data_IF_873521012541
#
_entry.id   IF_873521012541
#
_cell.length_a   1.000
_cell.length_b   1.000
_cell.length_c   1.000
_cell.angle_alpha   90.00
_cell.angle_beta   90.00
_cell.angle_gamma   90.00
#
_symmetry.space_group_name_H-M   'P 1'
#
loop_
_entity.id
_entity.type
_entity.pdbx_description
1 polymer ?
#
# COMPACT_ATOMS: atom_id res chain seq x y z
N UNK A 1 -5.88 -29.93 -3.83
CA UNK A 1 -5.23 -29.08 -2.62
C UNK A 1 -4.56 -29.50 -1.80
N UNK A 2 -3.59 -28.05 -1.77
CA UNK A 2 -2.73 -28.32 -0.69
C UNK A 2 -2.92 -28.67 0.51
N UNK A 3 -1.52 -29.76 1.14
CA UNK A 3 -1.84 -30.63 2.23
C UNK A 3 -1.06 -29.42 3.28
N UNK A 4 -0.21 -28.65 3.22
CA UNK A 4 0.33 -27.51 3.87
C UNK A 4 -0.79 -26.40 4.14
N UNK A 5 -0.86 -25.94 5.17
CA UNK A 5 -1.84 -24.78 5.34
C UNK A 5 -0.97 -23.35 4.99
N UNK A 6 -1.68 -22.50 4.52
CA UNK A 6 -1.30 -21.27 4.14
C UNK A 6 -1.45 -20.11 5.11
N UNK A 7 0.00 -19.14 5.24
CA UNK A 7 0.12 -18.82 6.84
C UNK A 7 -0.30 -17.19 6.28
N UNK A 8 -1.47 -16.43 6.92
CA UNK A 8 -2.02 -15.51 6.87
C UNK A 8 -1.17 -14.43 7.99
N UNK A 9 -0.41 -13.46 7.32
CA UNK A 9 0.70 -13.24 8.23
C UNK A 9 -0.24 -11.67 8.11
N UNK A 10 -0.96 -10.75 9.43
CA UNK A 10 -1.40 -10.00 9.23
C UNK A 10 -1.25 -9.59 10.90
N UNK A 11 -1.41 -8.25 11.03
CA UNK A 11 -1.75 -6.77 12.04
C UNK A 11 -2.99 -6.70 12.88
N UNK A 12 -3.93 -6.08 11.68
CA UNK A 12 -5.44 -5.71 11.84
C UNK A 12 -6.55 -7.04 11.96
N UNK A 13 -6.94 -7.11 13.18
CA UNK A 13 -8.22 -8.10 13.12
C UNK A 13 -8.23 -8.56 12.58
N UNK A 14 -9.69 -7.10 11.98
CA UNK A 14 -10.93 -7.01 11.69
C UNK A 14 -11.05 -6.85 10.13
N UNK A 15 -9.75 -6.51 9.49
CA UNK A 15 -9.55 -5.93 8.26
C UNK A 15 -9.72 -6.98 7.01
N UNK A 16 -9.27 -8.12 7.51
CA UNK A 16 -9.54 -9.36 6.86
C UNK A 16 -10.34 -10.67 7.38
N UNK A 17 -11.43 -10.30 8.23
CA UNK A 17 -12.72 -10.91 8.29
C UNK A 17 -13.56 -11.55 7.26
N UNK A 18 -13.56 -10.61 6.13
CA UNK A 18 -14.35 -11.15 4.70
C UNK A 18 -13.45 -12.35 3.92
N UNK A 19 -12.10 -12.25 4.17
CA UNK A 19 -11.04 -13.21 3.55
C UNK A 19 -11.19 -14.59 4.21
N UNK A 20 -11.23 -14.22 5.72
CA UNK A 20 -11.27 -15.43 6.93
C UNK A 20 -12.39 -16.21 6.53
N UNK A 21 -13.96 -15.52 6.36
CA UNK A 21 -14.79 -15.99 6.40
C UNK A 21 -15.14 -16.75 4.61
N UNK A 22 -14.40 -16.74 3.88
CA UNK A 22 -14.35 -16.88 2.50
C UNK A 22 -13.72 -18.53 2.83
N UNK A 23 -12.61 -18.29 3.20
CA UNK A 23 -11.77 -18.96 3.76
C UNK A 23 -12.41 -20.60 4.57
N UNK A 24 -12.64 -20.26 5.57
CA UNK A 24 -13.81 -21.00 6.77
C UNK A 24 -15.02 -21.56 6.17
N UNK A 25 -15.60 -20.92 4.72
CA UNK A 25 -16.69 -21.46 4.27
C UNK A 25 -16.48 -22.51 3.02
N UNK A 26 -15.45 -22.58 2.95
CA UNK A 26 -14.34 -23.23 1.93
C UNK A 26 -14.27 -24.42 2.46
N UNK A 27 -13.74 -24.71 3.76
CA UNK A 27 -12.81 -25.59 4.48
C UNK A 27 -11.35 -25.15 3.85
N UNK A 28 -10.75 -24.33 3.86
CA UNK A 28 -9.27 -23.84 3.38
C UNK A 28 -8.49 -24.31 4.56
N UNK A 29 -7.42 -25.21 3.81
CA UNK A 29 -6.45 -25.25 4.72
C UNK A 29 -5.60 -24.05 5.67
N UNK A 30 -5.54 -23.32 6.30
CA UNK A 30 -5.07 -21.50 6.65
C UNK A 30 -4.78 -21.71 7.96
N UNK A 31 -3.83 -20.99 8.00
CA UNK A 31 -3.10 -20.58 9.70
C UNK A 31 -3.01 -18.97 9.74
N UNK A 32 -3.68 -18.27 11.12
CA UNK A 32 -3.90 -17.06 11.36
C UNK A 32 -2.61 -16.36 12.01
N UNK A 33 -1.75 -15.46 11.13
CA UNK A 33 -0.20 -15.59 12.32
C UNK A 33 -0.26 -14.14 12.63
N UNK A 34 -0.46 -13.42 14.07
CA UNK A 34 -0.55 -12.36 14.41
C UNK A 34 0.79 -11.55 14.52
N UNK A 35 1.03 -10.54 13.88
CA UNK A 35 2.00 -10.17 14.13
C UNK A 35 2.42 -9.38 14.90
N UNK A 36 1.33 -9.14 15.90
CA UNK A 36 1.62 -8.44 17.01
C UNK A 36 2.72 -9.09 18.45
N UNK A 37 2.23 -10.31 18.53
CA UNK A 37 3.16 -11.18 19.22
C UNK A 37 4.01 -12.29 18.46
N UNK A 38 4.04 -11.95 16.74
CA UNK A 38 5.02 -13.23 16.56
C UNK A 38 6.54 -12.86 16.70
N UNK A 39 6.95 -14.09 16.66
CA UNK A 39 8.70 -14.09 16.87
C UNK A 39 8.98 -15.18 15.66
N UNK A 40 10.15 -15.18 15.65
CA UNK A 40 10.70 -16.35 14.42
C UNK A 40 12.59 -16.71 15.01
N UNK A 41 12.91 -17.82 14.91
CA UNK A 41 13.48 -18.31 15.42
C UNK A 41 14.43 -18.65 14.07
N UNK A 42 15.87 -17.44 13.90
CA UNK A 42 16.68 -17.92 12.27
C UNK A 42 17.35 -19.40 12.45
N UNK A 43 17.46 -19.89 13.09
CA UNK A 43 18.27 -21.32 13.22
C UNK A 43 16.89 -22.61 13.01
N UNK A 44 15.33 -22.13 13.04
CA UNK A 44 14.44 -23.41 12.78
C UNK A 44 14.01 -22.87 11.59
N UNK A 45 13.65 -24.40 11.07
CA UNK A 45 12.97 -24.76 9.68
C UNK A 45 11.57 -24.66 9.45
N UNK A 46 11.08 -23.87 10.89
CA UNK A 46 9.35 -24.26 11.39
C UNK A 46 8.43 -23.58 10.19
N UNK A 47 8.45 -22.35 9.51
CA UNK A 47 8.00 -21.90 9.12
C UNK A 47 8.09 -22.51 7.46
N UNK A 48 8.47 -23.39 7.16
CA UNK A 48 8.38 -24.31 5.99
C UNK A 48 7.28 -25.45 6.53
N UNK A 49 6.27 -25.54 7.00
CA UNK A 49 5.33 -26.05 7.53
C UNK A 49 4.07 -25.33 6.51
N UNK A 50 4.42 -23.96 5.82
CA UNK A 50 3.43 -23.29 5.20
C UNK A 50 3.57 -23.58 3.73
N UNK A 51 2.28 -23.80 2.98
CA UNK A 51 2.21 -23.72 1.67
C UNK A 51 2.99 -22.85 0.89
N UNK A 52 2.27 -21.51 1.24
CA UNK A 52 2.94 -20.00 1.51
C UNK A 52 2.78 -19.20 2.67
N UNK A 53 3.04 -18.42 2.42
CA UNK A 53 2.83 -17.60 3.42
C UNK A 53 1.82 -15.87 2.45
N UNK A 54 1.07 -15.73 2.89
CA UNK A 54 0.03 -14.15 2.58
C UNK A 54 0.50 -12.74 3.52
N UNK A 55 1.75 -12.23 2.87
CA UNK A 55 1.43 -10.89 3.74
C UNK A 55 0.73 -9.65 3.98
N UNK A 56 -0.15 -9.75 5.07
CA UNK A 56 -0.81 -8.34 4.95
C UNK A 56 -0.79 -7.40 6.41
N UNK A 57 0.92 -6.75 6.29
CA UNK A 57 0.99 -6.42 7.24
C UNK A 57 0.73 -4.93 6.54
N UNK A 58 0.18 -4.04 7.36
CA UNK A 58 -0.34 -2.32 7.31
C UNK A 58 1.02 -1.05 7.38
N UNK A 59 1.31 -0.52 6.27
CA UNK A 59 1.78 0.35 6.78
C UNK A 59 1.49 1.37 7.45
N UNK A 60 0.22 1.39 7.75
CA UNK A 60 0.05 2.67 8.46
C UNK A 60 -0.40 1.64 10.09
N UNK A 61 0.50 0.32 10.39
CA UNK A 61 0.16 -0.15 11.75
C UNK A 61 0.15 0.81 13.18
N UNK A 62 1.66 1.64 12.55
CA UNK A 62 2.01 2.62 13.44
C UNK A 62 0.97 4.09 14.14
N UNK A 63 -0.42 3.94 13.64
CA UNK A 63 -1.72 4.74 13.92
C UNK A 63 -2.00 4.07 15.30
N UNK A 64 -1.73 2.69 15.37
CA UNK A 64 -2.08 1.63 16.42
C UNK A 64 -1.46 1.79 17.03
N UNK A 65 -0.03 2.31 17.50
CA UNK A 65 0.86 2.16 18.27
C UNK A 65 1.76 1.05 17.76
N UNK A 66 1.86 0.43 16.84
CA UNK A 66 2.44 -0.81 16.54
C UNK A 66 3.76 -0.66 15.33
N UNK A 67 4.44 0.62 15.04
CA UNK A 67 5.20 1.00 14.25
C UNK A 67 6.57 -0.20 14.33
N UNK A 68 6.95 -0.60 15.59
CA UNK A 68 7.98 -1.78 15.52
C UNK A 68 7.55 -3.15 14.79
N UNK A 69 6.25 -3.03 14.23
CA UNK A 69 5.92 -4.00 13.91
C UNK A 69 6.24 -4.43 12.01
N UNK A 70 5.94 -3.06 11.81
CA UNK A 70 6.43 -2.62 10.18
C UNK A 70 7.67 -3.01 9.89
N UNK A 71 8.53 -2.68 10.75
CA UNK A 71 10.13 -3.13 10.69
C UNK A 71 10.25 -4.39 11.29
N UNK A 72 9.83 -5.27 11.96
CA UNK A 72 10.02 -6.42 12.11
C UNK A 72 9.71 -7.18 10.85
N UNK A 73 8.42 -6.97 10.52
CA UNK A 73 8.33 -7.61 9.19
C UNK A 73 9.25 -7.76 8.17
N UNK A 74 9.93 -6.75 7.68
CA UNK A 74 10.55 -7.15 6.88
C UNK A 74 11.80 -8.01 6.89
N UNK A 75 12.39 -8.39 8.28
CA UNK A 75 13.09 -9.53 8.47
C UNK A 75 12.44 -10.89 8.60
N UNK A 76 11.19 -10.70 9.25
CA UNK A 76 10.62 -11.78 8.64
C UNK A 76 9.86 -12.00 7.23
N UNK A 77 9.95 -11.63 6.45
CA UNK A 77 9.68 -11.80 4.99
C UNK A 77 11.03 -12.35 4.68
N UNK A 78 12.15 -11.86 4.80
CA UNK A 78 13.65 -12.07 4.65
C UNK A 78 14.07 -13.64 4.88
N UNK A 79 13.49 -13.63 6.12
CA UNK A 79 13.91 -15.21 6.25
C UNK A 79 12.70 -16.12 6.16
N UNK A 80 11.67 -15.48 5.55
CA UNK A 80 10.42 -16.92 5.21
C UNK A 80 11.39 -16.45 3.57
N UNK A 81 11.93 -16.21 3.14
CA UNK A 81 12.34 -16.03 1.55
C UNK A 81 14.14 -17.04 1.36
N UNK A 82 14.57 -16.91 3.15
CA UNK A 82 15.87 -17.85 3.04
C UNK A 82 15.61 -19.10 3.09
N UNK A 83 14.10 -19.18 3.84
CA UNK A 83 13.94 -20.91 3.86
C UNK A 83 13.63 -21.06 2.89
N UNK A 84 13.13 -20.87 1.36
CA UNK A 84 12.54 -20.87 0.06
C UNK A 84 10.93 -20.84 0.27
N UNK A 85 10.26 -20.18 1.34
CA UNK A 85 9.15 -20.40 2.00
C UNK A 85 8.50 -19.36 0.54
N UNK A 86 7.25 -19.54 0.05
CA UNK A 86 6.32 -18.68 -1.01
C UNK A 86 5.81 -17.86 -0.42
N UNK A 87 6.22 -16.31 -0.64
CA UNK A 87 5.68 -15.57 0.39
C UNK A 87 5.33 -14.29 -0.97
N UNK A 88 3.73 -14.12 -1.09
CA UNK A 88 2.92 -12.91 -1.79
C UNK A 88 3.11 -12.13 -0.84
N UNK A 89 3.13 -10.88 -2.03
CA UNK A 89 3.89 -9.63 -1.60
C UNK A 89 5.00 -9.44 -0.44
N UNK A 90 6.24 -10.33 -0.41
CA UNK A 90 7.40 -10.64 -0.06
C UNK A 90 7.85 -9.06 0.33
N UNK A 91 9.63 -10.04 0.67
CA UNK A 91 10.16 -8.43 1.27
C UNK A 91 10.27 -7.38 -0.05
N UNK A 92 10.43 -7.97 -0.98
CA UNK A 92 10.47 -6.08 -2.32
C UNK A 92 9.33 -5.68 -2.19
N UNK A 93 8.06 -6.81 -2.45
CA UNK A 93 6.90 -5.97 -2.25
C UNK A 93 6.35 -5.00 -0.90
N UNK A 94 7.01 -5.44 0.29
CA UNK A 94 6.87 -4.69 1.54
C UNK A 94 7.98 -3.79 1.23
N UNK A 95 8.83 -3.33 0.77
CA UNK A 95 9.79 -2.70 0.74
C UNK A 95 9.28 -1.12 -0.28
N UNK A 96 8.40 -1.80 -1.36
CA UNK A 96 8.10 -0.91 -2.02
C UNK A 96 6.91 0.05 -1.04
N UNK A 97 5.89 -0.89 -0.52
CA UNK A 97 4.71 -0.43 -0.22
C UNK A 97 5.22 0.58 1.06
N UNK A 98 6.12 0.03 1.87
CA UNK A 98 6.74 1.00 2.93
C UNK A 98 7.52 2.18 2.72
N UNK A 99 7.96 2.30 1.60
CA UNK A 99 8.42 3.43 0.48
C UNK A 99 8.10 4.17 0.06
N UNK A 100 7.51 5.35 -0.11
CA UNK A 100 6.91 6.33 -1.05
C UNK A 100 8.40 6.79 -1.51
N UNK A 101 9.56 7.15 -0.89
CA UNK A 101 10.33 7.35 -1.93
C UNK A 101 10.62 6.39 -2.87
N UNK A 102 10.85 5.11 -2.64
CA UNK A 102 11.44 3.97 -3.36
C UNK A 102 9.96 3.90 -4.56
N UNK A 103 8.86 4.35 -4.03
CA UNK A 103 7.61 4.39 -5.63
C UNK A 103 8.18 5.35 -6.58
N UNK A 104 8.65 6.64 -5.75
CA UNK A 104 8.77 7.55 -6.76
C UNK A 104 10.03 7.23 -7.69
N UNK A 105 10.89 6.37 -7.44
CA UNK A 105 12.47 6.32 -7.81
C UNK A 105 11.97 5.05 -8.78
N UNK A 106 10.91 3.92 -8.46
CA UNK A 106 10.57 3.07 -9.45
C UNK A 106 9.81 3.46 -10.41
N UNK A 107 8.76 4.14 -10.32
CA UNK A 107 7.74 5.13 -11.31
C UNK A 107 9.13 5.94 -12.18
N UNK A 108 9.67 6.52 -12.17
CA UNK A 108 10.64 7.78 -12.54
C UNK A 108 11.63 6.46 -13.50
N UNK A 109 12.11 5.35 -12.79
CA UNK A 109 12.72 4.30 -13.80
C UNK A 109 11.83 3.67 -14.52
N UNK A 110 10.69 3.54 -14.65
CA UNK A 110 9.62 3.16 -15.43
C UNK A 110 9.13 4.25 -16.69
N UNK A 111 9.88 5.40 -16.18
CA UNK A 111 9.46 6.44 -17.35
C UNK A 111 7.92 7.20 -17.11
N UNK A 112 7.03 6.55 -15.71
CA UNK A 112 5.65 7.15 -15.76
C UNK A 112 5.82 8.58 -14.92
N UNK A 113 5.05 8.90 -14.97
CA UNK A 113 5.05 10.18 -14.66
C UNK A 113 4.41 10.46 -13.13
N UNK A 114 4.95 11.26 -12.44
CA UNK A 114 4.54 11.40 -10.54
C UNK A 114 4.66 12.28 -10.26
N UNK A 115 4.21 13.24 -9.47
CA UNK A 115 4.08 14.65 -8.41
C UNK A 115 5.60 15.05 -8.52
N UNK A 116 6.39 16.08 -8.88
CA UNK A 116 7.17 16.71 -8.70
C UNK A 116 7.80 16.28 -7.07
N UNK A 117 8.61 15.62 -6.71
CA UNK A 117 9.21 15.75 -4.93
C UNK A 117 10.72 15.21 -4.60
N UNK A 118 10.90 15.67 -3.64
CA UNK A 118 12.46 15.96 -2.85
C UNK A 118 11.79 14.91 -1.54
N UNK A 119 13.29 13.74 -1.62
CA UNK A 119 13.24 13.45 -0.19
C UNK A 119 14.16 14.17 0.48
N UNK A 120 13.48 14.30 2.04
CA UNK A 120 13.81 14.87 3.07
C UNK A 120 14.69 13.96 4.57
N UNK A 121 15.39 13.98 5.30
CA UNK A 121 15.76 13.38 6.11
C UNK A 121 15.82 14.34 7.53
N UNK A 122 15.91 15.63 7.69
CA UNK A 122 15.70 16.13 8.40
C UNK A 122 14.80 17.57 8.31
N UNK A 123 13.67 18.17 8.75
CA UNK A 123 12.81 19.00 8.81
C UNK A 123 13.47 20.29 8.29
N UNK A 124 14.99 21.04 8.62
CA UNK A 124 14.98 21.84 8.23
C UNK A 124 15.68 21.83 6.99
N UNK A 125 15.75 20.81 6.61
CA UNK A 125 15.82 20.47 4.64
C UNK A 125 14.82 21.29 3.47
N UNK A 126 13.68 20.94 4.33
CA UNK A 126 12.32 21.12 3.44
C UNK A 126 11.79 22.50 2.66
N UNK A 127 12.48 24.02 3.20
CA UNK A 127 12.20 24.96 2.69
C UNK A 127 13.49 24.59 0.97
N UNK A 128 14.60 24.19 1.59
CA UNK A 128 15.53 24.30 0.38
C UNK A 128 15.46 23.06 -0.26
N UNK A 129 14.23 22.40 -0.28
CA UNK A 129 13.61 20.61 -1.15
C UNK A 129 12.42 21.51 -2.04
N UNK A 130 11.89 22.56 -1.32
CA UNK A 130 10.55 23.38 -2.14
C UNK A 130 10.76 24.04 -3.20
N UNK A 131 12.43 24.41 -3.31
CA UNK A 131 13.02 25.54 -4.49
C UNK A 131 12.14 24.30 -5.67
N UNK A 132 11.87 25.61 -6.41
CA UNK A 132 11.11 24.69 -7.51
C UNK A 132 10.14 23.77 -8.07
N UNK A 133 9.29 23.61 -6.71
CA UNK A 133 8.37 23.17 -6.67
C UNK A 133 7.44 23.98 -7.21
N UNK A 134 6.35 24.10 -7.46
CA UNK A 134 5.00 24.37 -8.09
C UNK A 134 3.88 24.47 -6.70
N UNK A 135 3.64 25.42 -5.85
CA UNK A 135 2.69 25.41 -5.13
C UNK A 135 1.12 25.51 -5.13
N UNK A 136 0.21 25.18 -4.15
CA UNK A 136 0.59 25.13 -3.00
C UNK A 136 1.84 23.26 -2.89
N UNK A 137 2.17 22.98 -2.36
CA UNK A 137 3.22 21.68 -1.64
C UNK A 137 2.81 20.99 -0.76
N UNK A 138 2.98 19.63 -0.27
CA UNK A 138 2.80 18.56 0.76
C UNK A 138 3.93 18.42 1.22
N UNK A 139 4.35 18.32 2.74
CA UNK A 139 5.13 17.27 3.30
C UNK A 139 4.63 16.20 4.05
N UNK A 140 4.91 15.12 3.68
CA UNK A 140 4.38 13.99 4.04
C UNK A 140 5.52 12.99 4.24
N UNK A 141 4.91 12.12 5.37
CA UNK A 141 6.09 11.22 6.02
C UNK A 141 6.52 9.78 4.51
N UNK A 142 7.50 9.48 4.74
CA UNK A 142 8.10 8.37 3.83
C UNK A 142 6.99 7.11 4.14
N UNK A 143 7.42 6.85 4.98
CA UNK A 143 6.12 5.46 5.89
C UNK A 143 5.21 5.89 5.96
N UNK A 144 3.71 5.65 5.47
CA UNK A 144 2.56 6.30 5.79
C UNK A 144 1.40 5.36 5.27
N UNK A 145 0.11 5.69 5.85
CA UNK A 145 -0.91 4.69 5.26
C UNK A 145 -2.40 5.88 5.60
N UNK A 146 -3.53 5.79 4.82
CA UNK A 146 -4.71 6.21 5.41
C UNK A 146 -4.67 8.05 5.28
N UNK A 147 -3.58 8.47 4.73
CA UNK A 147 -3.14 9.60 4.45
C UNK A 147 -2.85 10.61 6.31
N UNK A 148 -2.33 10.05 6.71
CA UNK A 148 -1.82 10.22 8.25
C UNK A 148 -0.29 11.15 7.80
N UNK A 149 -0.33 12.61 8.44
CA UNK A 149 1.02 13.06 8.75
C UNK A 149 0.84 14.00 7.43
N UNK A 150 0.14 14.32 6.35
CA UNK A 150 0.44 14.61 5.76
C UNK A 150 -0.58 16.37 5.69
N UNK A 151 0.88 17.49 5.28
CA UNK A 151 0.80 18.29 5.69
C UNK A 151 0.70 19.40 4.39
N UNK A 152 -0.07 20.35 4.09
CA UNK A 152 -0.47 21.34 2.99
C UNK A 152 0.27 22.34 3.29
N UNK A 153 1.12 23.33 2.28
CA UNK A 153 1.76 24.25 2.30
C UNK A 153 1.24 24.93 1.12
N UNK A 154 0.56 26.22 1.46
CA UNK A 154 0.51 27.31 0.33
C UNK A 154 1.10 28.20 -0.16
N UNK A 155 2.00 28.69 0.55
CA UNK A 155 2.81 29.58 0.41
C UNK A 155 4.43 29.16 1.04
N UNK A 156 5.54 29.42 0.69
CA UNK A 156 7.10 29.50 0.71
C UNK A 156 7.05 30.03 2.55
N UNK A 157 6.72 30.80 2.75
CA UNK A 157 6.73 31.57 4.30
C UNK A 157 5.75 30.29 5.44
N UNK A 158 4.70 29.84 5.08
CA UNK A 158 4.43 28.92 6.14
C UNK A 158 4.82 27.67 6.22
N UNK A 159 5.75 27.25 5.15
CA UNK A 159 7.00 26.31 5.24
C UNK A 159 7.37 26.65 6.32
N UNK A 160 8.43 27.31 5.95
CA UNK A 160 9.48 28.18 7.00
C UNK A 160 8.89 28.49 8.51
N UNK A 161 7.90 28.89 8.40
CA UNK A 161 7.02 29.10 9.59
C UNK A 161 6.92 27.97 10.65
N UNK A 162 6.17 26.77 9.81
CA UNK A 162 6.43 25.38 10.42
C UNK A 162 7.74 24.53 10.43
N UNK A 163 8.47 24.78 10.15
CA UNK A 163 9.86 24.09 10.68
C UNK A 163 10.48 24.83 11.59
N UNK A 164 10.51 26.08 11.78
CA UNK A 164 10.53 26.89 12.79
C UNK A 164 10.04 26.61 14.09
N UNK A 165 8.82 26.40 13.95
CA UNK A 165 7.54 26.02 14.93
C UNK A 165 8.10 24.47 15.49
N UNK A 166 8.95 23.20 14.88
CA UNK A 166 8.66 22.21 14.81
C UNK A 166 7.81 21.41 14.47
N UNK A 167 6.97 21.90 13.50
CA UNK A 167 5.35 21.48 12.87
C UNK A 167 5.98 20.74 11.51
N UNK A 168 7.31 20.33 11.54
CA UNK A 168 7.35 19.15 10.31
C UNK A 168 7.37 18.26 11.01
N UNK A 169 7.12 16.81 11.04
CA UNK A 169 7.18 15.66 10.76
C UNK A 169 7.91 14.88 9.95
N UNK A 170 8.69 13.87 9.90
CA UNK A 170 9.38 12.80 9.17
C UNK A 170 8.72 11.60 9.63
N UNK A 171 8.20 11.69 10.34
CA UNK A 171 7.27 10.06 10.42
C UNK A 171 8.49 9.28 11.45
N UNK A 172 7.98 7.98 11.42
CA UNK A 172 8.68 7.08 12.21
C UNK A 172 9.56 6.55 11.56
N UNK A 173 10.57 6.69 10.19
CA UNK A 173 11.75 6.35 9.65
C UNK A 173 12.40 7.79 9.17
N UNK A 174 12.09 8.81 10.13
CA UNK A 174 12.72 9.86 10.09
C UNK A 174 12.92 10.45 8.19
N UNK A 175 11.98 10.00 7.50
CA UNK A 175 12.41 10.30 5.83
C UNK A 175 10.89 11.15 5.78
N UNK A 176 10.90 12.07 5.05
CA UNK A 176 9.76 12.49 3.95
C UNK A 176 10.38 12.77 2.83
N UNK A 177 8.83 13.67 1.92
CA UNK A 177 8.78 13.98 1.22
C UNK A 177 8.04 15.23 0.74
N UNK A 178 8.87 16.64 -0.03
CA UNK A 178 8.68 17.89 -0.27
C UNK A 178 7.91 17.34 -1.69
N UNK A 179 6.65 17.64 -1.52
CA UNK A 179 5.67 17.09 -2.69
C UNK A 179 4.80 18.25 -3.61
N UNK A 180 4.92 18.47 -4.57
CA UNK A 180 4.09 19.39 -5.08
C UNK A 180 2.39 18.68 -5.10
N UNK A 181 1.73 19.55 -4.83
CA UNK A 181 0.62 19.46 -4.71
C UNK A 181 -0.54 19.46 -6.27
N UNK A 182 -1.10 18.24 -6.33
CA UNK A 182 -1.53 17.98 -7.87
C UNK A 182 -3.04 17.96 -7.32
N UNK A 183 -4.01 18.96 -7.79
CA UNK A 183 -5.87 19.38 -7.83
C UNK A 183 -6.04 18.12 -8.58
N UNK A 184 -6.84 17.24 -8.22
CA UNK A 184 -7.36 16.18 -9.19
C UNK A 184 -8.40 16.45 -10.10
N UNK A 185 -8.66 16.55 -11.53
CA UNK A 185 -9.74 16.95 -12.79
C UNK A 185 -10.44 16.04 -11.71
N UNK A 186 -11.98 16.95 -12.19
CA UNK A 186 -13.50 16.75 -11.58
C UNK A 186 -13.11 15.95 -10.08
N UNK A 187 -12.58 16.24 -9.03
CA UNK A 187 -12.62 16.32 -7.72
C UNK A 187 -12.38 14.45 -7.48
N UNK A 188 -11.45 13.77 -8.00
CA UNK A 188 -11.69 12.19 -7.92
C UNK A 188 -10.76 11.49 -8.10
N UNK A 189 -9.71 10.51 -7.19
CA UNK A 189 -9.14 9.83 -8.32
C UNK A 189 -9.57 8.64 -8.37
N UNK A 190 -8.03 7.66 -9.09
CA UNK A 190 -8.30 6.77 -9.67
C UNK A 190 -7.85 5.65 -8.78
N UNK A 191 -8.17 4.53 -8.31
CA UNK A 191 -7.70 3.51 -7.66
C UNK A 191 -7.77 2.73 -8.50
N UNK A 192 -6.84 1.80 -9.04
CA UNK A 192 -7.06 -0.09 -10.28
C UNK A 192 -6.33 -0.81 -9.13
N UNK A 193 -7.02 -2.04 -8.71
CA UNK A 193 -6.69 -3.13 -8.52
C UNK A 193 -6.29 -4.28 -8.97
N UNK A 194 -4.70 -4.95 -8.57
CA UNK A 194 -4.48 -5.89 -9.00
C UNK A 194 -4.76 -7.09 -8.65
N UNK A 195 -4.63 -8.31 -8.71
CA UNK A 195 -4.71 -9.79 -8.43
C UNK A 195 -4.01 -10.72 -9.24
N UNK A 196 -2.91 -11.10 -8.74
CA UNK A 196 -1.97 -12.07 -9.43
C UNK A 196 -1.11 -11.14 -10.80
N UNK A 197 -0.95 -9.83 -10.16
CA UNK A 197 -0.27 -8.97 -10.99
C UNK A 197 -1.01 -8.92 -12.16
N UNK A 198 -2.53 -8.76 -12.91
CA UNK A 198 -3.47 -8.97 -13.43
C UNK A 198 -4.63 -7.78 -13.04
N UNK A 199 -4.83 -6.76 -13.84
CA UNK A 199 -5.61 -6.01 -13.56
C UNK A 199 -7.33 -6.88 -12.83
N UNK A 200 -7.92 -5.87 -11.97
CA UNK A 200 -8.88 -6.67 -11.24
C UNK A 200 -9.75 -5.91 -11.59
N UNK A 201 -9.90 -4.59 -11.38
CA UNK A 201 -10.91 -3.85 -11.17
C UNK A 201 -10.38 -2.37 -11.15
N UNK A 202 -11.49 -1.73 -11.22
CA UNK A 202 -11.07 0.17 -10.70
C UNK A 202 -11.74 0.88 -10.25
N UNK A 203 -11.95 2.07 -9.56
CA UNK A 203 -12.97 2.42 -8.78
C UNK A 203 -12.63 4.30 -9.00
N UNK A 204 -13.07 5.03 -9.25
CA UNK A 204 -13.34 6.36 -8.67
C UNK A 204 -13.48 6.88 -7.08
N UNK A 205 -12.98 7.52 -6.81
CA UNK A 205 -13.29 7.72 -5.48
C UNK A 205 -12.97 9.28 -5.10
N UNK A 206 -14.66 9.92 -5.04
CA UNK A 206 -14.92 11.16 -5.54
C UNK A 206 -14.37 12.26 -3.92
N UNK A 207 -14.09 13.57 -3.74
CA UNK A 207 -13.83 14.14 -2.93
C UNK A 207 -15.00 15.00 -2.18
N UNK A 208 -15.36 15.14 -1.11
CA UNK A 208 -16.73 15.34 -1.01
C UNK A 208 -16.19 17.06 -0.70
N UNK A 209 -16.45 18.01 -1.70
CA UNK A 209 -16.23 19.13 -1.33
C UNK A 209 -15.34 20.21 -0.91
N UNK A 210 -15.46 19.94 0.24
CA UNK A 210 -14.79 21.20 1.43
C UNK A 210 -13.43 20.63 1.65
N UNK A 211 -12.56 19.06 1.33
CA UNK A 211 -11.61 18.28 2.04
C UNK A 211 -10.74 18.36 0.79
N UNK A 212 -9.54 18.95 0.38
CA UNK A 212 -8.83 19.11 -0.47
C UNK A 212 -8.23 17.56 -0.67
N UNK A 213 -8.58 16.75 0.06
CA UNK A 213 -8.07 15.44 0.18
C UNK A 213 -7.92 14.66 -1.12
N UNK A 214 -6.92 14.29 -1.88
CA UNK A 214 -6.63 13.58 -2.73
C UNK A 214 -6.91 11.69 -2.53
N UNK A 215 -6.07 11.42 -1.28
CA UNK A 215 -6.46 10.55 -0.59
C UNK A 215 -7.64 10.73 -0.04
N UNK A 216 -8.35 9.69 -0.38
CA UNK A 216 -9.95 9.50 0.54
C UNK A 216 -9.40 8.75 2.12
N UNK A 217 -8.76 8.70 2.17
CA UNK A 217 -8.09 8.12 3.51
C UNK A 217 -7.29 9.09 4.15
N UNK A 218 -7.85 10.75 4.95
CA UNK A 218 -7.59 10.95 5.56
C UNK A 218 -6.34 11.29 6.06
N UNK A 219 -6.30 13.03 6.28
CA UNK A 219 -5.86 13.67 7.02
C UNK A 219 -4.75 14.64 6.41
N UNK A 220 -5.31 15.28 5.89
CA UNK A 220 -4.61 16.72 5.14
C UNK A 220 -4.79 18.15 6.20
N UNK A 221 -3.78 17.78 6.87
CA UNK A 221 -4.20 19.65 7.87
C UNK A 221 -4.13 20.65 7.04
N UNK A 222 -5.08 21.62 7.56
CA UNK A 222 -5.39 22.96 7.24
C UNK A 222 -3.47 23.70 7.04
N UNK A 223 -3.94 24.79 6.26
CA UNK A 223 -2.47 25.53 5.91
C UNK A 223 -1.95 26.14 7.42
N UNK A 224 -2.99 26.03 8.95
CA UNK A 224 -2.35 26.29 9.94
C UNK A 224 -2.53 25.50 10.79
N UNK A 225 -1.91 24.36 10.23
CA UNK A 225 -1.12 23.33 10.69
C UNK A 225 -2.55 22.30 11.95
N UNK A 226 -3.52 22.38 11.49
CA UNK A 226 -4.54 22.28 12.58
C UNK A 226 -5.09 20.69 11.82
N UNK A 227 -4.96 19.03 12.64
CA UNK A 227 -5.44 18.20 12.09
C UNK A 227 -6.96 18.01 11.64
N UNK A 228 -6.70 17.69 10.25
CA UNK A 228 -8.40 17.88 10.01
C UNK A 228 -8.69 16.21 10.47
N UNK A 229 -10.07 15.84 10.65
CA UNK A 229 -10.96 14.90 10.95
C UNK A 229 -10.65 13.69 10.27
N UNK A 230 -10.31 12.50 10.87
CA UNK A 230 -9.91 11.23 9.98
C UNK A 230 -11.06 11.12 9.04
N UNK A 231 -10.72 10.56 7.90
CA UNK A 231 -11.72 10.22 7.11
C UNK A 231 -11.55 8.76 6.48
N UNK A 232 -12.53 8.03 5.52
CA UNK A 232 -12.18 6.97 5.35
C UNK A 232 -11.14 6.31 4.62
N UNK A 233 -10.53 4.96 4.46
CA UNK A 233 -9.61 4.54 3.61
C UNK A 233 -10.20 4.00 2.66
N UNK A 234 -9.86 3.87 1.04
CA UNK A 234 -10.86 3.70 -0.23
C UNK A 234 -11.57 2.68 -0.10
N UNK A 235 -11.36 1.94 0.53
CA UNK A 235 -12.06 0.71 0.76
C UNK A 235 -13.21 0.77 1.72
N UNK A 236 -13.30 1.61 2.79
CA UNK A 236 -14.33 1.82 3.28
C UNK A 236 -15.44 3.34 2.72
N UNK A 237 -14.63 3.71 2.24
CA UNK A 237 -15.33 5.23 1.55
C UNK A 237 -16.76 5.11 1.20
N UNK A 238 -17.27 3.95 0.88
CA UNK A 238 -19.27 3.56 0.64
C UNK A 238 -19.63 3.80 1.71
N UNK A 239 -19.24 3.46 3.05
CA UNK A 239 -19.69 3.39 4.45
C UNK A 239 -19.49 4.81 5.28
N UNK A 240 -18.67 5.55 4.51
CA UNK A 240 -18.41 6.70 4.88
C UNK A 240 -18.93 7.82 4.05
N UNK A 241 -20.11 7.58 3.50
CA UNK A 241 -20.91 8.42 2.38
C UNK A 241 -19.82 8.80 1.39
N UNK A 242 -18.27 8.43 1.07
CA UNK A 242 -17.69 9.18 0.08
C UNK A 242 -18.33 8.69 -1.50
N UNK A 243 -18.86 9.28 -2.31
CA UNK A 243 -19.31 8.51 -3.59
C UNK A 243 -17.84 7.88 -4.22
N UNK A 244 -18.61 6.28 -4.33
CA UNK A 244 -17.31 5.68 -5.06
C UNK A 244 -18.04 4.59 -6.44
N UNK A 245 -17.65 4.95 -7.46
CA UNK A 245 -18.12 4.00 -8.32
C UNK A 245 -17.21 3.46 -9.28
N UNK A 246 -17.59 2.32 -9.92
CA UNK A 246 -16.92 1.19 -10.64
C UNK A 246 -16.46 2.39 -12.03
N UNK A 247 -15.45 2.08 -12.27
CA UNK A 247 -14.86 2.52 -13.35
C UNK A 247 -13.39 1.48 -14.22
N UNK A 248 -13.56 1.73 -15.64
CA UNK A 248 -12.19 0.78 -16.46
C UNK A 248 -11.28 2.15 -16.92
N UNK A 249 -9.99 1.32 -16.42
CA UNK A 249 -9.36 2.26 -17.29
C UNK A 249 -8.99 2.56 -18.33
N UNK A 250 -8.44 3.58 -19.39
CA UNK A 250 -8.19 2.78 -20.45
C UNK A 250 -6.55 1.40 -20.74
N UNK A 251 -6.75 0.93 -21.60
CA UNK A 251 -5.90 -0.44 -21.97
C UNK A 251 -4.45 0.01 -21.75
N UNK A 252 -4.15 1.69 -22.22
CA UNK A 252 -2.45 1.82 -21.66
C UNK A 252 -2.38 1.79 -20.03
N UNK A 253 -3.46 2.44 -19.52
CA UNK A 253 -3.38 3.24 -18.13
C UNK A 253 -3.07 1.35 -17.71
N UNK A 254 -4.17 0.20 -17.63
CA UNK A 254 -4.17 -0.83 -17.01
C UNK A 254 -2.68 -1.30 -17.17
N UNK A 255 -1.65 -1.32 -18.95
CA UNK A 255 -0.75 -2.21 -18.76
C UNK A 255 0.67 -0.74 -17.74
N UNK A 256 0.59 -0.30 -18.15
CA UNK A 256 1.10 1.09 -17.22
C UNK A 256 1.20 0.32 -15.54
N UNK A 257 -0.31 0.52 -15.20
CA UNK A 257 -0.22 -0.46 -13.58
C UNK A 257 0.16 -2.00 -13.89
N UNK A 258 -0.23 -2.74 -14.67
CA UNK A 258 0.31 -4.18 -14.20
C UNK A 258 2.20 -3.86 -14.76
N UNK A 259 2.80 -2.85 -15.18
CA UNK A 259 4.93 -2.92 -15.41
C UNK A 259 4.73 -2.65 -14.29
N UNK A 260 3.86 -1.46 -13.23
CA UNK A 260 4.74 -0.85 -11.86
C UNK A 260 4.28 -2.45 -10.97
N UNK A 261 3.45 -2.94 -11.55
CA UNK A 261 3.27 -3.82 -9.93
C UNK A 261 4.40 -5.11 -10.03
N UNK A 262 4.35 -5.27 -11.35
CA UNK A 262 5.53 -6.09 -11.81
C UNK A 262 7.21 -6.09 -11.23
N UNK A 263 7.09 -4.75 -11.82
CA UNK A 263 8.29 -3.88 -11.49
C UNK A 263 8.79 -3.62 -9.65
N UNK A 264 7.37 -3.88 -9.00
CA UNK A 264 7.58 -3.44 -7.32
C UNK A 264 7.12 -5.17 -6.36
N UNK A 265 7.55 -6.23 -7.60
CA UNK A 265 7.18 -7.24 -7.18
C UNK A 265 6.04 -7.39 -6.26
N UNK A 266 4.84 -6.96 -6.61
CA UNK A 266 3.48 -6.97 -5.97
C UNK A 266 2.35 -7.70 -6.96
N UNK A 267 1.87 -8.20 -6.16
CA UNK A 267 1.45 -9.55 -6.68
C UNK A 267 -0.10 -9.26 -6.45
N UNK A 268 -0.85 -8.87 -5.15
CA UNK A 268 -2.15 -8.23 -5.05
C UNK A 268 -2.07 -6.54 -4.34
N UNK A 269 -2.42 -5.80 -4.78
CA UNK A 269 -2.41 -4.56 -4.45
C UNK A 269 -2.92 -3.33 -5.43
N UNK A 270 -2.96 -2.22 -5.16
CA UNK A 270 -4.18 -0.77 -5.08
C UNK A 270 -3.00 -0.14 -5.75
N UNK A 271 -3.14 0.46 -7.00
CA UNK A 271 -2.37 1.82 -7.53
C UNK A 271 -3.48 3.37 -7.83
N UNK A 272 -2.90 4.08 -7.08
CA UNK A 272 -3.16 5.25 -7.11
C UNK A 272 -3.55 6.28 -8.30
N UNK A 273 -3.83 6.40 -8.51
CA UNK A 273 -3.24 7.59 -9.92
C UNK A 273 -4.84 8.95 -9.73
N UNK A 274 -3.97 10.03 -10.30
CA UNK A 274 -5.17 11.30 -10.79
C UNK A 274 -4.74 12.17 -11.86
N UNK A 275 -5.44 12.69 -12.69
CA UNK A 275 -5.80 13.48 -13.67
C UNK A 275 -5.53 15.04 -13.18
N UNK A 276 -3.94 15.77 -13.41
CA UNK A 276 -4.10 17.44 -13.22
C UNK A 276 -5.32 18.27 -13.79
N UNK A 277 -6.20 18.70 -12.56
CA UNK A 277 -6.40 19.86 -13.57
C UNK A 277 -6.39 20.92 -13.90
N UNK A 278 -5.10 21.27 -14.04
CA UNK A 278 -4.34 22.54 -14.24
C UNK A 278 -3.93 22.08 -15.84
N UNK A 279 -3.33 20.90 -16.32
CA UNK A 279 -2.44 20.63 -17.36
C UNK A 279 -3.26 19.54 -18.47
N UNK A 280 -4.06 18.06 -17.31
CA UNK A 280 -4.68 16.80 -17.75
C UNK A 280 -3.76 15.99 -17.96
N UNK A 281 -2.35 16.16 -17.60
CA UNK A 281 -1.48 15.16 -17.23
C UNK A 281 -1.77 14.15 -15.68
N UNK A 282 -1.84 12.72 -16.08
CA UNK A 282 -1.85 11.64 -15.53
C UNK A 282 -0.72 11.47 -14.60
N UNK A 283 -0.61 11.38 -13.45
CA UNK A 283 -0.06 11.28 -12.21
C UNK A 283 -0.31 9.94 -11.40
N UNK A 284 0.60 9.28 -11.18
CA UNK A 284 0.72 8.14 -10.29
C UNK A 284 1.31 8.62 -8.81
N UNK A 285 0.62 8.25 -7.91
CA UNK A 285 1.52 8.68 -6.79
C UNK A 285 1.50 7.65 -5.20
N UNK A 286 0.38 6.75 -5.39
CA UNK A 286 0.65 5.66 -4.90
C UNK A 286 0.33 4.50 -5.12
N UNK A 287 1.61 3.04 -4.31
CA UNK A 287 1.68 2.32 -4.54
C UNK A 287 1.18 1.15 -3.68
N UNK A 288 0.40 0.04 -3.37
CA UNK A 288 -0.21 -0.18 -2.10
C UNK A 288 -0.42 -1.57 -2.53
N UNK A 289 0.69 -2.43 -1.86
CA UNK A 289 0.74 -3.73 -1.75
C UNK A 289 -0.13 -4.84 -0.13
N UNK A 290 -1.34 -3.20 0.11
CA UNK A 290 -2.32 -3.62 1.21
C UNK A 290 -3.71 -3.72 0.60
N UNK A 291 -4.03 -4.13 0.22
CA UNK A 291 -5.59 -3.52 -0.79
C UNK A 291 -6.68 -4.50 0.17
N UNK A 292 -7.64 -4.21 0.96
CA UNK A 292 -8.84 -5.00 1.34
C UNK A 292 -9.52 -4.82 0.42
N UNK A 293 -9.67 -4.53 -0.73
CA UNK A 293 -10.64 -4.14 -1.32
C UNK A 293 -12.04 -3.05 -1.05
N UNK A 294 -12.57 -3.08 -2.43
CA UNK A 294 -13.75 -1.41 -2.22
C UNK A 294 -14.76 -2.79 -1.08
N UNK A 295 -15.44 -1.62 -0.49
CA UNK A 295 -16.43 -1.53 0.45
C UNK A 295 -17.79 -1.83 -0.48
N UNK A 296 -18.62 -3.23 -0.06
CA UNK A 296 -19.80 -3.45 -1.03
C UNK A 296 -19.57 -3.77 -2.34
N UNK A 297 -18.75 -4.09 -2.76
CA UNK A 297 -17.80 -4.75 -3.83
C UNK A 297 -19.23 -5.14 -4.87
N UNK A 298 -19.96 -6.20 -4.42
CA UNK A 298 -20.91 -6.56 -6.10
C UNK A 298 -21.49 -5.42 -5.97
N UNK A 299 -21.98 -4.50 -5.34
CA UNK A 299 -23.47 -3.51 -5.64
C UNK A 299 -21.54 -2.47 -6.50
N UNK A 300 -20.76 -2.28 -6.26
CA UNK A 300 -19.79 -1.05 -6.83
C UNK A 300 -19.24 -2.03 -8.02
N UNK A 301 -18.91 -3.27 -8.20
CA UNK A 301 -18.11 -3.82 -9.16
C UNK A 301 -18.29 -5.05 -9.92
N UNK A 302 -19.44 -5.18 -9.41
CA UNK A 302 -20.54 -6.30 -9.71
C UNK A 302 -20.17 -7.93 -9.33
N UNK A 303 -18.98 -7.80 -8.55
CA UNK A 303 -18.81 -9.02 -8.14
C UNK A 303 -18.20 -9.09 -6.65
N UNK A 304 -17.41 -10.23 -5.92
CA UNK A 304 -16.87 -9.91 -4.68
C UNK A 304 -15.55 -10.73 -5.26
N UNK A 305 -14.39 -10.01 -4.74
CA UNK A 305 -13.01 -9.58 -4.85
C UNK A 305 -12.56 -11.13 -4.16
N UNK A 306 -13.26 -11.21 -2.63
CA UNK A 306 -12.65 -12.11 -1.72
C UNK A 306 -12.67 -13.29 -2.30
N UNK A 307 -13.92 -13.85 -3.24
CA UNK A 307 -14.06 -15.35 -4.10
C UNK A 307 -12.91 -15.77 -4.57
N UNK A 308 -12.48 -14.43 -5.70
CA UNK A 308 -11.18 -14.00 -6.74
C UNK A 308 -9.81 -14.20 -5.97
N UNK A 309 -9.80 -13.96 -4.68
CA UNK A 309 -8.65 -13.54 -4.13
C UNK A 309 -8.12 -15.17 -3.21
N UNK A 310 -9.71 -15.87 -2.52
CA UNK A 310 -9.33 -17.39 -2.35
C UNK A 310 -9.10 -18.59 -3.20
N UNK A 311 -9.62 -17.92 -4.32
CA UNK A 311 -9.10 -18.71 -5.77
C UNK A 311 -7.85 -19.10 -5.92
N UNK A 312 -7.10 -18.07 -6.14
CA UNK A 312 -5.86 -17.69 -6.49
C UNK A 312 -5.07 -17.96 -5.30
N UNK A 313 -5.45 -17.77 -3.81
CA UNK A 313 -4.63 -18.48 -2.71
C UNK A 313 -4.64 -19.80 -2.37
N UNK A 314 -5.72 -20.86 -2.81
CA UNK A 314 -5.68 -21.98 -3.10
C UNK A 314 -4.81 -22.44 -4.03
N UNK A 315 -4.69 -22.00 -5.49
CA UNK A 315 -4.20 -22.40 -6.81
C UNK A 315 -2.29 -22.13 -6.57
N UNK A 316 -2.01 -21.38 -5.68
CA UNK A 316 -1.25 -20.57 -5.15
C UNK A 316 -0.27 -21.71 -4.92
N UNK A 317 -1.07 -22.17 -3.89
CA UNK A 317 -0.76 -23.05 -2.79
C UNK A 317 -0.77 -24.63 -3.34
N UNK A 318 -1.70 -25.08 -3.61
CA UNK A 318 -1.29 -26.02 -4.67
C UNK A 318 0.28 -26.58 -5.58
N UNK A 319 0.23 -25.13 -6.83
CA UNK A 319 1.20 -24.88 -7.17
C UNK A 319 2.85 -24.44 -6.62
N UNK A 320 2.89 -24.22 -4.96
CA UNK A 320 3.82 -24.17 -4.85
C UNK A 320 4.43 -25.32 -3.95
N UNK A 321 3.48 -26.38 -3.38
CA UNK A 321 4.00 -27.40 -2.76
C UNK A 321 4.50 -28.26 -4.35
N UNK A 322 3.85 -28.56 -5.76
CA UNK A 322 4.37 -28.91 -6.31
C UNK A 322 5.42 -28.75 -6.78
N UNK A 323 6.21 -27.00 -7.03
CA UNK A 323 7.15 -26.65 -7.34
C UNK A 323 8.25 -27.25 -6.14
N UNK A 324 8.00 -27.46 -4.37
CA UNK A 324 9.03 -27.43 -3.59
C UNK A 324 8.71 -29.43 -3.56
N UNK A 325 8.26 -30.01 -4.38
CA UNK A 325 8.50 -31.64 -3.88
C UNK A 325 9.33 -32.00 -5.67
N UNK A 326 9.02 -31.15 -6.57
CA UNK A 326 10.13 -31.13 -8.01
C UNK A 326 11.11 -30.74 -7.48
N UNK A 327 11.82 -29.73 -6.54
CA UNK A 327 13.44 -29.38 -6.62
C UNK A 327 14.16 -30.12 -6.17
N UNK A 328 15.28 -30.52 -6.77
CA UNK A 328 16.23 -31.25 -6.12
C UNK A 328 16.61 -31.07 -4.90
N UNK A 329 16.47 -32.17 -3.95
CA UNK A 329 17.43 -31.91 -2.47
C UNK A 329 18.92 -31.41 -2.78
N UNK A 330 18.74 -30.22 -2.42
CA UNK A 330 20.44 -29.32 -1.75
C UNK A 330 20.67 -29.86 -1.22
N UNK A 331 22.03 -30.95 -1.52
CA UNK A 331 22.98 -31.72 -0.69
C UNK A 331 23.47 -31.14 0.17
N UNK A 332 23.41 -31.15 1.88
CA UNK A 332 23.79 -30.85 2.74
C UNK A 332 25.45 -30.99 2.33
N UNK A 333 26.20 -30.02 1.99
CA UNK A 333 27.58 -30.17 2.91
C UNK A 333 27.68 -29.85 4.05
N UNK A 334 28.07 -30.84 4.79
CA UNK A 334 28.54 -31.22 6.11
C UNK A 334 29.67 -29.85 5.60
#
# INVERSE_FOLDING_TARGET
MATKPIGIYHEHPDWFRPLFNELDRRGTNYERIDATHHRFDPSSDEDTRFALVFNRMSPSAYLRGRSHNILYTQHYLGHLEQLGVRVINGATAFRNETSKALQLSLLRSLGLPFPAARVINHPSQAPAAAKGLRYPIVVKANIGGSGAGIVRFGEPEDLRRAVDEGRVSLGIDETALVQEYVPARGGHITRVEVLNGKYLYAINVYSTGESFNLCPADICQSTDGVELARGACPVDAPKNNLRVEGYRPPDEVIAEVELIMAAAQIELGGIEYMIDDRDGRRYYYDINALSNFVADAPRVIGFDPFVRLADWLEDEADSAEHRAAAAPAVAATA
#
